data_IF_384342895756
#
_entry.id   IF_384342895756
#
_cell.length_a   1.000
_cell.length_b   1.000
_cell.length_c   1.000
_cell.angle_alpha   90.00
_cell.angle_beta   90.00
_cell.angle_gamma   90.00
#
_symmetry.space_group_name_H-M   'P 1'
#
loop_
_entity.id
_entity.type
_entity.pdbx_description
1 polymer ?
#
# COMPACT_ATOMS: atom_id res chain seq x y z
N UNK A 1 -16.42 -14.46 4.77
CA UNK A 1 -17.68 -13.87 4.88
C UNK A 1 -18.19 -12.66 5.58
N UNK A 2 -19.00 -12.32 5.47
CA UNK A 2 -19.77 -11.02 6.53
C UNK A 2 -19.86 -9.72 5.52
N UNK A 3 -19.91 -9.39 3.85
CA UNK A 3 -20.52 -8.67 3.61
C UNK A 3 -22.44 -8.68 3.36
N UNK A 4 -22.68 -9.90 2.62
CA UNK A 4 -24.06 -9.83 2.09
C UNK A 4 -24.47 -10.06 3.64
N UNK A 5 -24.03 -10.68 4.96
CA UNK A 5 -24.33 -10.75 6.61
C UNK A 5 -24.62 -9.50 7.30
N UNK A 6 -23.73 -8.30 6.61
CA UNK A 6 -23.81 -7.36 7.18
C UNK A 6 -25.24 -6.50 6.59
N UNK A 7 -24.98 -6.79 5.37
CA UNK A 7 -26.37 -6.49 4.27
C UNK A 7 -27.41 -6.87 4.65
N UNK A 8 -27.43 -8.17 4.81
CA UNK A 8 -28.77 -9.14 5.42
C UNK A 8 -29.25 -8.57 6.39
N UNK A 9 -28.31 -8.55 7.66
CA UNK A 9 -28.62 -8.13 9.17
C UNK A 9 -29.53 -6.40 8.80
N UNK A 10 -28.66 -5.59 7.85
CA UNK A 10 -29.45 -4.55 7.55
C UNK A 10 -30.59 -4.49 6.89
N UNK A 11 -31.13 -4.88 5.52
CA UNK A 11 -32.39 -5.56 5.09
C UNK A 11 -33.50 -6.08 6.43
N UNK A 12 -32.93 -7.42 7.17
CA UNK A 12 -34.05 -7.78 7.81
C UNK A 12 -34.50 -7.45 9.24
N UNK A 13 -33.76 -6.50 9.92
CA UNK A 13 -33.86 -5.66 11.08
C UNK A 13 -34.77 -4.49 10.64
N UNK A 14 -35.15 -4.12 9.70
CA UNK A 14 -35.76 -2.63 9.27
C UNK A 14 -36.88 -2.68 10.39
N UNK A 15 -37.73 -3.34 11.17
CA UNK A 15 -39.19 -3.26 11.31
C UNK A 15 -39.57 -3.74 12.51
N UNK A 16 -38.91 -3.23 13.89
CA UNK A 16 -38.98 -3.07 14.94
C UNK A 16 -37.46 -2.64 15.69
N UNK A 17 -37.38 -1.12 16.54
CA UNK A 17 -37.25 -1.27 17.76
C UNK A 17 -35.78 -1.18 18.22
N UNK A 18 -34.47 -1.25 17.35
CA UNK A 18 -33.53 -1.14 17.57
C UNK A 18 -32.04 -0.47 17.32
N UNK A 19 -33.08 1.01 17.25
CA UNK A 19 -31.65 2.05 16.80
C UNK A 19 -30.46 2.32 17.54
N UNK A 20 -30.42 2.01 19.33
CA UNK A 20 -29.62 2.49 19.86
C UNK A 20 -28.14 1.66 19.68
N UNK A 21 -28.63 -0.15 19.73
CA UNK A 21 -27.53 -1.13 19.59
C UNK A 21 -26.82 -1.07 18.64
N UNK A 22 -27.56 -0.97 17.41
CA UNK A 22 -26.88 -1.21 15.51
C UNK A 22 -25.84 -0.25 15.62
N UNK A 23 -26.27 1.48 15.79
CA UNK A 23 -25.36 2.48 15.50
C UNK A 23 -23.80 2.01 16.27
N UNK A 24 -23.59 1.39 17.21
CA UNK A 24 -22.11 0.54 18.01
C UNK A 24 -21.50 -0.42 17.45
N UNK A 25 -22.62 -0.86 17.25
CA UNK A 25 -22.62 -2.61 16.51
C UNK A 25 -21.46 -2.16 15.01
N UNK A 26 -22.05 -0.97 14.36
CA UNK A 26 -21.55 -0.71 13.25
C UNK A 26 -20.26 0.36 13.51
N UNK A 27 -20.22 1.07 14.03
CA UNK A 27 -19.03 1.79 14.83
C UNK A 27 -18.10 0.82 15.04
N UNK A 28 -18.01 -0.09 15.77
CA UNK A 28 -16.90 -0.76 16.41
C UNK A 28 -16.34 -2.02 15.14
N UNK A 29 -17.31 -2.46 14.20
CA UNK A 29 -16.95 -3.09 13.16
C UNK A 29 -15.89 -1.66 12.04
N UNK A 30 -16.45 -0.46 11.61
CA UNK A 30 -16.08 0.40 10.90
C UNK A 30 -14.46 1.23 11.73
N UNK A 31 -14.47 1.09 13.22
CA UNK A 31 -12.88 1.16 13.48
C UNK A 31 -12.22 -0.27 13.83
N UNK A 32 -12.75 -1.49 13.84
CA UNK A 32 -12.27 -2.50 13.08
C UNK A 32 -11.41 -2.75 12.36
N UNK A 33 -12.36 -2.27 11.06
CA UNK A 33 -11.74 -2.16 9.47
C UNK A 33 -10.49 -1.32 9.28
N UNK A 34 -10.94 -0.14 9.71
CA UNK A 34 -10.21 0.94 9.77
C UNK A 34 -9.18 0.82 10.25
N UNK A 35 -8.74 -0.01 11.73
CA UNK A 35 -7.39 -0.22 12.45
C UNK A 35 -6.79 -1.01 11.56
N UNK A 36 -7.58 -2.06 10.70
CA UNK A 36 -6.70 -3.36 10.18
C UNK A 36 -6.18 -2.96 8.91
N UNK A 37 -7.00 -2.40 8.21
CA UNK A 37 -6.06 -1.21 7.02
C UNK A 37 -5.22 -0.35 7.52
N UNK A 38 -5.20 0.46 8.29
CA UNK A 38 -3.88 1.20 8.97
C UNK A 38 -3.11 0.78 9.70
N UNK A 39 -3.14 -0.59 9.63
CA UNK A 39 -1.91 -1.73 10.43
C UNK A 39 -1.02 -2.29 9.03
N UNK A 40 -1.98 -2.53 7.99
CA UNK A 40 -1.88 -2.96 6.71
C UNK A 40 -1.05 -2.29 6.20
N UNK A 41 -1.48 -1.12 6.22
CA UNK A 41 -0.69 -0.17 4.96
C UNK A 41 0.49 0.89 6.06
N UNK A 42 0.39 1.01 7.65
CA UNK A 42 1.74 0.90 8.19
C UNK A 42 2.44 -0.17 8.15
N UNK A 43 2.44 -1.35 8.26
CA UNK A 43 3.57 -2.52 7.52
C UNK A 43 3.59 -2.54 5.84
N UNK A 44 3.00 -2.29 5.00
CA UNK A 44 3.65 -2.20 4.01
C UNK A 44 4.29 -1.51 3.98
N UNK A 45 3.99 0.30 4.32
CA UNK A 45 5.22 1.08 3.92
C UNK A 45 6.44 0.92 4.87
N UNK A 46 6.33 0.35 5.59
CA UNK A 46 7.86 0.00 6.94
C UNK A 46 7.93 -0.85 5.61
N UNK A 47 7.88 -1.70 5.54
CA UNK A 47 8.02 -3.00 4.35
C UNK A 47 8.63 -2.62 3.44
N UNK A 48 8.13 -1.69 2.26
CA UNK A 48 8.86 -0.76 1.22
C UNK A 48 9.71 -0.19 1.68
N UNK A 49 9.96 0.70 3.09
CA UNK A 49 11.24 1.61 3.03
C UNK A 49 12.03 0.62 3.42
N UNK A 50 12.22 -0.49 3.99
CA UNK A 50 13.01 -1.31 4.57
C UNK A 50 13.63 -2.04 3.20
N UNK A 51 13.26 -2.75 2.77
CA UNK A 51 13.40 -3.55 1.47
C UNK A 51 14.55 -2.40 0.27
N UNK A 52 14.07 -0.96 0.14
CA UNK A 52 14.35 -0.19 -0.58
C UNK A 52 15.97 0.50 0.10
N UNK A 53 15.84 0.52 1.42
CA UNK A 53 16.79 1.00 2.29
C UNK A 53 17.72 -0.22 1.95
N UNK A 54 17.65 -1.43 2.52
CA UNK A 54 18.49 -2.30 2.33
C UNK A 54 19.17 -3.07 1.06
N UNK A 55 18.13 -2.84 0.03
CA UNK A 55 18.63 -3.25 -1.24
C UNK A 55 19.62 -1.90 -1.64
N UNK A 56 19.16 -0.88 -1.88
CA UNK A 56 19.74 0.47 -2.46
C UNK A 56 21.16 0.46 -1.64
N UNK A 57 21.59 -0.25 -0.09
CA UNK A 57 22.71 0.23 0.65
C UNK A 57 23.41 -0.78 -0.17
N UNK A 58 22.94 -2.41 -0.01
CA UNK A 58 23.74 -3.04 -0.73
C UNK A 58 24.30 -3.09 -1.93
N UNK A 59 23.35 -2.95 -2.90
CA UNK A 59 23.91 -2.37 -4.32
C UNK A 59 25.18 -1.31 -3.76
N UNK A 60 24.65 0.01 -3.14
CA UNK A 60 25.97 0.43 -2.89
C UNK A 60 27.52 -0.07 -2.81
N UNK A 61 26.90 -0.54 -1.65
CA UNK A 61 27.85 -0.94 -1.07
C UNK A 61 29.15 -2.32 -1.91
N UNK A 62 28.38 -2.72 -2.48
CA UNK A 62 28.86 -4.42 -3.47
C UNK A 62 29.69 -3.03 -4.77
N UNK A 63 28.57 -2.34 -5.33
CA UNK A 63 29.48 -1.37 -6.10
C UNK A 63 30.09 -0.76 -6.21
N UNK A 64 30.60 -0.18 -5.25
CA UNK A 64 31.98 0.16 -3.91
C UNK A 64 33.39 -0.51 -3.93
N UNK A 65 32.89 -1.66 -3.67
CA UNK A 65 34.11 -3.12 -3.11
C UNK A 65 34.29 -3.62 -4.72
N UNK A 66 33.38 -3.55 -5.58
CA UNK A 66 33.92 -4.27 -7.00
C UNK A 66 33.70 -3.27 -8.37
N UNK A 67 33.80 -3.86 -9.98
CA UNK A 67 33.80 -3.10 -10.72
C UNK A 67 32.72 -1.96 -10.92
N UNK A 68 32.99 -0.80 -10.74
CA UNK A 68 32.42 -0.04 -10.68
C UNK A 68 31.08 0.37 -12.06
N UNK A 69 29.86 -0.12 -11.72
CA UNK A 69 29.10 0.23 -12.62
C UNK A 69 28.42 1.54 -12.31
N UNK A 70 28.24 2.19 -13.65
CA UNK A 70 27.16 3.56 -13.19
C UNK A 70 25.98 3.57 -13.11
N UNK A 71 25.54 2.32 -13.94
CA UNK A 71 24.35 1.97 -13.61
C UNK A 71 23.23 1.53 -12.27
N UNK A 72 24.42 0.58 -11.49
CA UNK A 72 24.47 0.36 -10.39
C UNK A 72 24.15 1.70 -9.21
N UNK A 73 24.85 2.30 -9.30
CA UNK A 73 24.88 3.70 -8.84
C UNK A 73 23.16 4.32 -8.82
N UNK A 74 23.24 4.84 -9.95
CA UNK A 74 21.18 5.05 -10.43
C UNK A 74 20.45 4.09 -9.60
N UNK A 75 20.76 3.11 -9.81
CA UNK A 75 19.52 2.30 -9.18
C UNK A 75 19.65 2.17 -7.76
N UNK A 76 20.47 1.92 -6.89
CA UNK A 76 20.97 2.32 -5.82
C UNK A 76 20.42 4.28 -5.22
N UNK A 77 20.25 4.95 -6.13
CA UNK A 77 20.15 6.40 -5.53
C UNK A 77 18.56 6.32 -5.90
N UNK A 78 18.04 5.66 -6.54
CA UNK A 78 16.41 5.65 -7.06
C UNK A 78 15.84 4.80 -5.71
N UNK A 79 16.63 3.75 -5.53
CA UNK A 79 15.91 2.86 -4.60
C UNK A 79 16.16 3.57 -2.94
N UNK A 80 17.30 4.37 -2.54
CA UNK A 80 17.48 4.75 -1.35
C UNK A 80 16.75 6.31 -1.35
N UNK A 81 16.58 6.86 -2.94
CA UNK A 81 15.44 7.92 -2.92
C UNK A 81 13.89 7.70 -2.88
N UNK A 82 13.82 6.52 -3.06
CA UNK A 82 12.21 5.93 -2.91
C UNK A 82 11.74 5.50 -0.99
N UNK A 83 12.93 4.94 -0.48
CA UNK A 83 13.08 4.87 0.59
C UNK A 83 13.19 6.19 1.74
N UNK A 84 13.49 7.12 1.19
CA UNK A 84 13.41 8.73 1.39
C UNK A 84 12.13 9.06 1.59
N UNK A 85 11.73 8.75 0.43
CA UNK A 85 10.24 9.49 -0.26
C UNK A 85 9.09 8.42 1.08
N UNK A 86 9.28 7.40 1.22
CA UNK A 86 8.72 6.71 1.93
C UNK A 86 8.18 7.09 3.73
N UNK A 87 9.91 7.48 3.65
CA UNK A 87 10.13 8.41 5.28
C UNK A 87 9.19 9.37 5.32
N UNK A 88 9.19 10.02 4.77
CA UNK A 88 9.03 11.45 4.63
C UNK A 88 7.15 11.36 4.90
N UNK A 89 6.64 11.00 3.92
CA UNK A 89 5.22 10.01 3.67
C UNK A 89 4.88 9.28 5.18
N UNK A 90 5.44 9.17 5.30
CA UNK A 90 4.98 8.32 6.79
C UNK A 90 5.23 9.03 8.09
N UNK A 91 5.81 10.05 7.62
CA UNK A 91 6.23 11.04 8.91
C UNK A 91 4.61 11.99 8.79
N UNK A 92 4.98 12.45 7.74
CA UNK A 92 3.58 13.18 7.62
C UNK A 92 1.91 13.03 8.07
N UNK A 93 1.99 11.47 7.76
CA UNK A 93 0.40 10.84 8.02
C UNK A 93 0.58 10.99 9.23
N UNK A 94 1.61 10.61 10.66
CA UNK A 94 1.36 10.51 11.81
C UNK A 94 0.98 11.86 12.45
N UNK A 95 1.88 13.01 11.37
CA UNK A 95 1.35 14.62 11.87
C UNK A 95 -0.59 14.66 11.32
N UNK A 96 -0.83 13.87 10.87
CA UNK A 96 -1.88 14.37 9.95
C UNK A 96 -3.38 13.37 10.55
N UNK A 97 -2.50 12.57 11.64
CA UNK A 97 -3.81 11.90 12.39
C UNK A 97 -4.02 12.56 13.73
N UNK A 98 -5.95 12.57 13.34
CA UNK A 98 -6.46 13.55 14.31
C UNK A 98 -6.80 12.89 15.28
N UNK A 99 -5.99 13.40 17.08
CA UNK A 99 -6.02 12.72 17.65
C UNK A 99 -7.28 12.84 18.45
N UNK A 100 -8.37 13.51 18.03
CA UNK A 100 -9.92 13.49 18.63
C UNK A 100 -10.64 13.60 17.46
N UNK A 101 -11.42 12.52 17.26
CA UNK A 101 -13.01 12.88 16.10
C UNK A 101 -13.61 12.53 16.72
N UNK A 102 -14.59 13.00 17.02
CA UNK A 102 -15.67 13.06 18.15
C UNK A 102 -16.92 12.25 17.43
N UNK A 103 -17.08 12.69 16.10
CA UNK A 103 -18.34 11.87 15.00
C UNK A 103 -18.24 11.28 14.09
N UNK A 104 -19.05 10.17 13.93
CA UNK A 104 -19.27 9.52 12.83
C UNK A 104 -18.74 9.48 11.44
N UNK A 105 -18.84 10.77 11.07
CA UNK A 105 -19.25 11.67 9.91
C UNK A 105 -17.27 11.51 9.63
N UNK A 106 -16.97 11.85 10.54
CA UNK A 106 -15.54 12.14 11.07
C UNK A 106 -14.72 11.02 11.00
N UNK A 107 -14.84 10.07 11.37
CA UNK A 107 -14.36 8.45 11.59
C UNK A 107 -14.27 8.02 10.21
N UNK A 108 -15.37 8.39 9.35
CA UNK A 108 -16.07 8.02 7.44
C UNK A 108 -15.40 8.28 6.75
N UNK A 109 -14.86 9.98 6.79
CA UNK A 109 -13.60 10.61 6.44
C UNK A 109 -12.30 10.24 6.05
N UNK A 110 -11.94 9.82 7.41
CA UNK A 110 -10.65 9.37 7.92
C UNK A 110 -10.51 8.15 7.40
N UNK A 111 -11.35 7.33 7.66
CA UNK A 111 -11.25 5.91 6.82
C UNK A 111 -11.35 5.82 5.38
N UNK A 112 -11.94 7.13 4.94
CA UNK A 112 -12.38 7.10 3.35
C UNK A 112 -10.77 7.76 2.57
N UNK A 113 -10.34 8.70 4.18
CA UNK A 113 -8.78 9.41 3.53
C UNK A 113 -7.87 8.06 3.25
N UNK A 114 -7.28 7.63 4.33
CA UNK A 114 -6.73 5.96 4.32
C UNK A 114 -6.49 5.46 3.18
N UNK A 115 -8.09 4.95 3.08
CA UNK A 115 -8.72 4.11 1.71
C UNK A 115 -7.78 4.48 0.73
N UNK A 116 -8.07 5.85 0.38
CA UNK A 116 -7.44 6.58 -0.87
C UNK A 116 -6.13 6.98 -0.92
N UNK A 117 -5.88 6.95 -0.01
CA UNK A 117 -3.82 6.82 0.46
C UNK A 117 -3.32 5.89 0.17
N UNK A 118 -3.85 4.54 0.76
CA UNK A 118 -3.49 2.99 -0.09
C UNK A 118 -3.19 2.84 -1.22
N UNK A 119 -4.84 3.07 -2.06
CA UNK A 119 -4.59 3.02 -3.80
C UNK A 119 -3.85 4.01 -4.39
N UNK A 120 -3.67 5.05 -3.89
CA UNK A 120 -2.39 6.04 -3.97
C UNK A 120 -1.31 5.47 -4.21
N UNK A 121 -0.86 4.69 -2.70
CA UNK A 121 0.66 4.28 -2.20
C UNK A 121 0.86 2.98 -2.80
N UNK A 122 0.09 2.28 -3.10
CA UNK A 122 -0.08 0.75 -3.92
C UNK A 122 0.22 1.29 -5.79
N UNK A 123 -0.83 2.21 -6.32
CA UNK A 123 -0.06 2.44 -7.51
C UNK A 123 1.30 2.86 -7.57
N UNK A 124 1.64 4.02 -6.53
CA UNK A 124 3.90 4.66 -6.59
C UNK A 124 4.01 3.28 -6.45
N UNK A 125 3.99 2.04 -5.41
CA UNK A 125 4.89 0.98 -5.35
C UNK A 125 4.73 0.12 -6.84
N UNK A 126 3.74 0.03 -7.29
CA UNK A 126 3.30 -0.73 -8.80
C UNK A 126 4.34 0.09 -9.55
N UNK A 127 3.86 1.59 -9.75
CA UNK A 127 5.16 2.31 -10.93
C UNK A 127 6.40 2.08 -10.43
N UNK A 128 7.06 1.71 -9.24
CA UNK A 128 8.51 2.02 -8.67
C UNK A 128 8.87 0.42 -9.31
N UNK A 129 8.58 -0.25 -9.54
CA UNK A 129 8.95 -1.34 -10.30
C UNK A 129 9.85 -1.51 -11.64
N UNK A 130 8.70 -0.39 -12.25
CA UNK A 130 9.52 0.03 -13.28
C UNK A 130 10.68 -0.11 -13.81
N UNK A 131 10.77 1.40 -13.28
CA UNK A 131 12.60 1.54 -13.76
C UNK A 131 13.28 0.95 -12.91
N UNK A 132 12.94 0.32 -11.73
CA UNK A 132 13.69 -0.71 -10.90
C UNK A 132 13.89 -1.50 -11.96
N UNK A 133 13.25 -2.45 -12.55
CA UNK A 133 13.62 -3.11 -13.75
C UNK A 133 14.26 -3.44 -14.79
N UNK A 134 14.16 -2.23 -15.36
CA UNK A 134 14.79 -1.65 -16.58
C UNK A 134 16.29 -1.18 -16.71
N UNK A 135 16.35 -0.40 -15.06
CA UNK A 135 17.42 -0.02 -14.36
C UNK A 135 18.76 -1.14 -14.18
N UNK A 136 17.93 -2.47 -13.39
CA UNK A 136 18.65 -3.66 -13.36
C UNK A 136 19.11 -4.31 -14.07
N UNK A 137 18.23 -4.70 -15.31
CA UNK A 137 18.58 -5.15 -16.83
C UNK A 137 19.26 -4.76 -17.48
N UNK A 138 19.17 -3.54 -17.44
CA UNK A 138 20.52 -2.73 -17.91
C UNK A 138 21.54 -2.91 -17.72
N UNK A 139 21.79 -3.16 -15.89
CA UNK A 139 23.37 -2.79 -15.25
C UNK A 139 23.77 -4.83 -15.58
N UNK A 140 23.05 -5.52 -15.19
CA UNK A 140 23.31 -6.86 -15.33
C UNK A 140 23.85 -6.80 -17.28
N UNK A 141 23.25 -6.04 -17.89
CA UNK A 141 23.51 -6.38 -19.54
C UNK A 141 24.99 -5.84 -19.56
N UNK A 142 25.17 -4.43 -18.66
CA UNK A 142 26.65 -3.95 -19.07
C UNK A 142 27.70 -4.69 -18.06
N UNK A 143 27.21 -5.56 -17.44
CA UNK A 143 28.21 -6.23 -16.37
C UNK A 143 28.83 -7.71 -16.75
N UNK A 144 28.33 -8.15 -18.15
CA UNK A 144 28.60 -9.53 -18.93
C UNK A 144 28.61 -10.71 -18.04
N UNK A 145 27.23 -10.63 -17.07
CA UNK A 145 27.00 -11.42 -16.56
C UNK A 145 26.67 -12.63 -17.57
N UNK A 146 26.14 -13.94 -16.93
CA UNK A 146 25.34 -15.26 -17.56
C UNK A 146 24.01 -14.52 -17.54
N UNK A 147 24.06 -14.95 -18.91
CA UNK A 147 22.59 -15.00 -20.08
C UNK A 147 21.49 -15.24 -19.24
N UNK A 148 21.80 -16.37 -18.21
CA UNK A 148 20.83 -16.96 -17.22
C UNK A 148 20.11 -15.83 -16.54
N UNK A 149 21.14 -15.17 -15.65
CA UNK A 149 20.61 -14.04 -14.93
C UNK A 149 19.75 -12.73 -15.35
N UNK A 150 20.53 -12.89 -17.00
CA UNK A 150 19.66 -11.57 -17.83
C UNK A 150 18.44 -11.12 -18.38
N UNK A 151 18.15 -12.74 -18.02
CA UNK A 151 16.74 -13.53 -18.52
C UNK A 151 16.11 -13.60 -17.03
N UNK A 152 16.27 -14.47 -16.38
CA UNK A 152 15.65 -14.23 -15.05
C UNK A 152 15.33 -13.15 -14.47
N UNK A 153 15.84 -11.99 -14.63
CA UNK A 153 15.93 -10.62 -13.37
C UNK A 153 14.40 -10.20 -14.42
N UNK A 154 14.08 -10.38 -15.75
CA UNK A 154 13.10 -9.27 -15.84
C UNK A 154 11.81 -10.30 -15.63
N UNK A 155 11.84 -11.33 -15.69
CA UNK A 155 10.72 -12.65 -15.50
C UNK A 155 10.28 -12.48 -14.03
N UNK A 156 11.34 -12.27 -13.09
CA UNK A 156 11.01 -12.10 -11.62
C UNK A 156 10.22 -10.90 -11.42
N UNK A 157 10.51 -9.68 -12.16
CA UNK A 157 10.19 -8.81 -11.66
C UNK A 157 8.66 -8.36 -12.60
N UNK A 158 8.19 -9.10 -13.93
CA UNK A 158 7.09 -9.52 -13.98
C UNK A 158 6.33 -9.95 -12.85
N UNK A 159 7.02 -11.29 -12.29
CA UNK A 159 6.30 -12.04 -11.38
C UNK A 159 5.68 -10.96 -9.95
N UNK A 160 6.97 -10.14 -9.70
CA UNK A 160 6.78 -8.66 -8.52
C UNK A 160 5.48 -8.11 -9.08
N UNK A 161 5.12 -8.05 -10.40
CA UNK A 161 4.65 -6.55 -10.79
C UNK A 161 3.09 -7.45 -11.16
N UNK A 162 3.17 -8.60 -11.44
CA UNK A 162 1.64 -9.37 -11.20
C UNK A 162 1.25 -9.54 -9.77
N UNK A 163 1.93 -10.02 -8.60
CA UNK A 163 1.39 -9.91 -7.24
C UNK A 163 1.26 -8.68 -7.19
N UNK A 164 1.96 -7.85 -6.88
CA UNK A 164 1.73 -5.91 -6.82
C UNK A 164 0.41 -5.73 -7.05
N UNK A 165 0.00 -6.13 -8.22
CA UNK A 165 -0.94 -5.81 -9.22
C UNK A 165 -2.20 -6.15 -8.25
N UNK A 166 -2.57 -7.59 -7.88
CA UNK A 166 -3.41 -8.52 -7.17
C UNK A 166 -3.47 -7.58 -5.70
N UNK A 167 -2.68 -7.15 -4.94
CA UNK A 167 -2.74 -6.82 -3.87
C UNK A 167 -3.51 -5.14 -3.95
N UNK A 168 -3.34 -4.24 -5.38
CA UNK A 168 -3.87 -3.18 -5.45
C UNK A 168 -5.24 -3.38 -6.00
N UNK A 169 -5.63 -4.16 -6.70
CA UNK A 169 -6.98 -4.80 -6.75
C UNK A 169 -7.64 -4.86 -5.30
N UNK A 170 -7.62 -5.63 -4.52
CA UNK A 170 -7.93 -5.79 -2.82
C UNK A 170 -8.08 -4.44 -2.18
N UNK A 171 -7.44 -3.33 -2.74
CA UNK A 171 -7.26 -2.33 -1.94
C UNK A 171 -8.36 -1.62 -2.59
N UNK A 172 -8.67 -0.89 -4.04
CA UNK A 172 -9.23 -0.45 -4.36
C UNK A 172 -10.77 -1.19 -4.04
N UNK A 173 -10.99 -2.79 -3.68
CA UNK A 173 -12.20 -2.95 -3.52
C UNK A 173 -12.52 -2.67 -2.41
N UNK A 174 -11.75 -2.37 -1.41
CA UNK A 174 -11.81 -2.09 0.07
C UNK A 174 -12.22 -0.74 0.15
N UNK A 175 -12.17 0.47 -0.64
CA UNK A 175 -12.22 1.70 -1.35
C UNK A 175 -14.10 1.73 -1.62
N UNK A 176 -13.96 1.28 -2.57
CA UNK A 176 -15.40 1.16 -3.43
C UNK A 176 -16.43 0.71 -2.14
N UNK A 177 -16.05 -0.22 -1.31
CA UNK A 177 -16.98 -0.55 0.00
C UNK A 177 -17.10 0.39 0.98
N UNK A 178 -16.18 1.47 1.27
CA UNK A 178 -16.02 2.69 2.15
C UNK A 178 -17.55 3.79 1.11
N UNK A 179 -16.60 3.49 0.17
CA UNK A 179 -17.70 4.73 -0.91
C UNK A 179 -19.66 4.34 -0.95
N UNK A 180 -19.62 3.29 -0.98
CA UNK A 180 -21.14 2.35 -1.25
C UNK A 180 -21.81 3.04 0.01
N UNK A 181 -20.66 3.02 1.41
CA UNK A 181 -21.20 2.86 2.99
C UNK A 181 -21.65 4.53 3.55
N UNK A 182 -20.75 5.37 2.49
CA UNK A 182 -20.58 7.02 2.58
C UNK A 182 -22.17 7.28 1.70
N UNK A 183 -22.39 6.55 0.86
CA UNK A 183 -23.58 7.27 0.07
C UNK A 183 -25.12 6.53 0.50
N UNK A 184 -24.81 5.22 1.54
CA UNK A 184 -26.02 4.92 2.00
C UNK A 184 -26.38 5.97 3.61
N UNK A 185 -25.35 6.34 3.65
CA UNK A 185 -26.06 7.10 4.98
C UNK A 185 -25.99 8.78 4.61
N UNK A 186 -25.65 8.99 3.41
CA UNK A 186 -26.42 10.10 2.95
C UNK A 186 -27.40 10.58 2.12
N UNK A 187 -27.58 9.30 2.03
CA UNK A 187 -29.42 8.95 0.86
C UNK A 187 -30.59 8.77 2.05
#
# INVERSE_FOLDING_TARGET
MEFEQLQKIWIEKRNESFFVTSQDAIHAAIRRRQKSSQRIAGLSELVTIVVNLLSGGFILAWNIGGKQNNWLYFISAWMLGTAAYGIYHRSRRKELAPQNSATMRDHLTQALHSATHQVKLSRLMRLNIIPVAILTSLALWGSGNSTGLVIGAPVFFLACFYFSGWEHRSYVRRKKQLEVLQDALNA
#
